data_IF_564404448497
#
_entry.id   IF_564404448497
#
_cell.length_a   1.000
_cell.length_b   1.000
_cell.length_c   1.000
_cell.angle_alpha   90.00
_cell.angle_beta   90.00
_cell.angle_gamma   90.00
#
_symmetry.space_group_name_H-M   'P 1'
#
loop_
_entity.id
_entity.type
_entity.pdbx_description
1 polymer ?
#
# COMPACT_ATOMS: atom_id res chain seq x y z
N UNK A 1 70.67 -17.77 49.81
CA UNK A 1 72.24 -18.22 50.10
C UNK A 1 72.62 -17.26 48.29
N UNK A 2 73.11 -16.15 48.38
CA UNK A 2 74.58 -15.86 48.45
C UNK A 2 74.57 -16.00 47.02
N UNK A 3 75.39 -15.54 45.95
CA UNK A 3 76.24 -14.25 46.17
C UNK A 3 76.44 -13.99 44.44
N UNK A 4 76.66 -13.05 44.04
CA UNK A 4 77.53 -11.66 43.69
C UNK A 4 78.27 -12.30 42.72
N UNK A 5 78.59 -11.50 41.98
CA UNK A 5 78.92 -9.98 41.66
C UNK A 5 80.14 -9.71 40.35
N UNK A 6 79.92 -8.56 39.79
CA UNK A 6 81.03 -7.92 39.09
C UNK A 6 81.24 -8.45 37.87
N UNK A 7 81.93 -7.71 36.92
CA UNK A 7 82.21 -6.23 36.73
C UNK A 7 82.93 -5.78 35.28
N UNK A 8 83.31 -4.67 35.00
CA UNK A 8 84.46 -4.48 34.33
C UNK A 8 84.03 -4.08 33.09
N UNK A 9 84.11 -3.17 32.43
CA UNK A 9 84.74 -1.95 32.04
C UNK A 9 85.70 -1.63 31.28
N UNK A 10 85.55 -0.42 30.17
CA UNK A 10 86.44 0.31 29.12
C UNK A 10 86.96 -0.29 27.72
N UNK A 11 86.26 0.43 26.85
CA UNK A 11 87.56 0.35 25.65
C UNK A 11 86.93 0.98 24.31
N UNK A 12 86.68 1.85 23.87
CA UNK A 12 86.96 2.71 23.26
C UNK A 12 87.09 2.28 21.29
N UNK A 13 86.63 2.81 20.40
CA UNK A 13 86.81 3.61 19.30
C UNK A 13 86.78 2.68 18.17
N UNK A 14 85.70 2.80 17.56
CA UNK A 14 85.89 3.55 15.72
C UNK A 14 84.65 3.26 14.88
N UNK A 15 85.02 4.89 14.28
CA UNK A 15 83.91 5.05 13.53
C UNK A 15 84.28 4.24 11.88
N UNK A 16 82.94 4.00 11.91
CA UNK A 16 82.78 3.30 10.40
C UNK A 16 81.76 3.55 9.67
N UNK A 17 81.37 4.43 8.50
CA UNK A 17 80.60 4.89 7.88
C UNK A 17 79.77 3.60 7.67
N UNK A 18 78.37 3.45 7.43
CA UNK A 18 77.45 2.59 7.31
C UNK A 18 76.16 3.21 6.11
N UNK A 19 76.58 3.02 5.02
CA UNK A 19 75.03 3.64 3.99
C UNK A 19 73.96 3.34 4.26
N UNK A 20 72.78 4.55 4.05
CA UNK A 20 72.09 4.61 4.41
C UNK A 20 71.11 4.30 2.45
N UNK A 21 70.87 2.96 2.95
CA UNK A 21 69.82 2.66 1.89
C UNK A 21 68.34 2.61 1.74
N UNK A 22 68.01 3.64 1.03
CA UNK A 22 66.60 4.04 1.30
C UNK A 22 65.84 3.28 0.29
N UNK A 23 65.15 2.67 1.13
CA UNK A 23 64.07 1.58 0.11
C UNK A 23 62.89 2.71 0.17
N UNK A 24 62.72 2.75 -1.54
CA UNK A 24 61.55 3.58 -1.75
C UNK A 24 60.66 1.94 -2.08
N UNK A 25 59.64 2.32 -0.23
CA UNK A 25 58.88 1.73 -1.12
C UNK A 25 57.58 2.72 -0.95
N UNK A 26 57.26 2.24 -2.80
CA UNK A 26 56.35 2.90 -3.28
C UNK A 26 54.70 1.88 -2.79
N UNK A 27 54.40 2.40 -1.83
CA UNK A 27 53.07 2.20 -1.18
C UNK A 27 52.10 2.61 -2.30
N UNK A 28 51.62 1.89 -3.26
CA UNK A 28 50.61 1.67 -3.95
C UNK A 28 49.43 1.69 -3.17
N UNK A 29 49.27 3.18 -2.59
CA UNK A 29 48.15 2.95 -1.35
C UNK A 29 46.54 2.68 -2.17
N UNK A 30 46.64 1.51 -2.68
CA UNK A 30 45.08 1.48 -3.22
C UNK A 30 43.91 2.21 -2.27
N UNK A 31 43.56 3.47 -2.80
CA UNK A 31 42.61 4.60 -2.42
C UNK A 31 41.25 4.01 -2.61
N UNK A 32 40.88 3.01 -1.94
CA UNK A 32 39.57 2.86 -1.82
C UNK A 32 38.79 3.72 -1.69
N UNK A 33 38.43 4.55 -2.75
CA UNK A 33 37.45 5.77 -2.81
C UNK A 33 35.62 5.20 -1.83
N UNK A 34 35.69 5.51 -1.06
CA UNK A 34 34.76 5.00 -0.42
C UNK A 34 33.79 5.82 -1.73
N UNK A 35 32.57 5.22 -1.98
CA UNK A 35 31.41 5.82 -3.05
C UNK A 35 30.73 6.22 -2.09
N UNK A 36 30.33 7.84 -2.52
CA UNK A 36 29.46 8.27 -1.99
C UNK A 36 28.31 7.38 -1.77
N UNK A 37 27.66 7.78 -0.64
CA UNK A 37 26.51 7.01 0.04
C UNK A 37 25.44 7.48 -0.88
N UNK A 38 24.88 6.62 -1.74
CA UNK A 38 23.72 7.10 -2.54
C UNK A 38 22.64 7.54 -1.77
N UNK A 39 21.67 7.83 -2.36
CA UNK A 39 20.51 8.77 -2.49
C UNK A 39 19.90 7.35 -1.91
N UNK A 40 19.10 7.69 -0.45
CA UNK A 40 18.57 7.21 0.81
C UNK A 40 17.00 6.77 -0.19
N UNK A 41 16.88 4.75 0.30
CA UNK A 41 15.45 4.82 -0.30
C UNK A 41 14.52 5.27 0.31
N UNK A 42 14.01 5.93 0.29
CA UNK A 42 12.91 6.30 1.78
C UNK A 42 11.29 5.62 1.63
N UNK A 43 11.13 4.86 2.50
CA UNK A 43 9.47 4.03 2.11
C UNK A 43 8.19 5.20 2.84
N UNK A 44 8.41 6.33 3.61
CA UNK A 44 7.88 6.75 3.75
C UNK A 44 8.09 8.30 4.94
N UNK A 45 7.35 8.53 5.89
CA UNK A 45 7.50 10.15 6.60
C UNK A 45 6.93 9.80 7.65
N UNK A 46 7.77 10.26 8.56
CA UNK A 46 7.51 9.69 10.17
C UNK A 46 6.96 11.58 10.37
N UNK A 47 5.35 11.45 11.68
CA UNK A 47 4.96 12.20 11.47
C UNK A 47 4.45 12.55 13.48
N UNK A 48 4.89 13.20 13.91
CA UNK A 48 4.42 13.25 15.48
C UNK A 48 3.14 14.41 15.27
N UNK A 49 2.20 13.63 16.45
CA UNK A 49 1.12 14.24 17.02
C UNK A 49 0.99 14.54 18.11
N UNK A 50 0.58 15.77 18.66
CA UNK A 50 0.39 15.74 20.12
C UNK A 50 -0.88 15.17 20.20
N UNK A 51 -1.05 14.66 21.09
CA UNK A 51 -2.76 13.68 21.63
C UNK A 51 -3.19 14.49 22.82
N UNK A 52 -4.11 15.23 22.72
CA UNK A 52 -5.24 16.24 23.82
C UNK A 52 -5.59 15.14 24.48
N UNK A 53 -6.44 13.81 23.72
CA UNK A 53 -7.27 12.47 24.06
C UNK A 53 -6.40 11.67 25.12
N UNK A 54 -5.31 11.90 24.87
CA UNK A 54 -4.22 10.66 25.36
C UNK A 54 -3.41 11.65 26.25
N UNK A 55 -2.77 12.27 26.22
CA UNK A 55 -2.42 14.06 27.17
C UNK A 55 -0.72 13.30 26.39
N UNK A 56 -0.61 12.99 25.49
CA UNK A 56 1.23 12.40 25.05
C UNK A 56 1.50 12.80 23.54
N UNK A 57 2.58 12.81 23.18
CA UNK A 57 2.87 12.79 21.83
C UNK A 57 2.89 11.56 21.13
N UNK A 58 2.17 11.28 19.60
CA UNK A 58 2.36 10.25 19.03
C UNK A 58 2.77 9.99 18.25
N UNK A 59 3.31 8.96 17.30
CA UNK A 59 4.11 9.02 16.52
C UNK A 59 3.34 7.89 15.60
N UNK A 60 3.77 8.68 14.42
CA UNK A 60 2.54 8.39 12.73
C UNK A 60 3.49 7.73 11.71
N UNK A 61 3.92 6.74 11.17
CA UNK A 61 4.54 6.60 9.85
C UNK A 61 3.53 6.65 8.75
N UNK A 62 3.92 7.15 7.85
CA UNK A 62 2.72 7.77 7.06
C UNK A 62 3.52 7.49 5.37
N UNK A 63 3.12 6.24 4.74
CA UNK A 63 3.56 5.85 3.09
C UNK A 63 2.53 6.35 2.14
N UNK A 64 2.96 7.33 1.28
CA UNK A 64 1.95 7.83 -0.01
C UNK A 64 2.34 7.20 -0.91
N UNK A 65 1.35 6.86 -1.87
CA UNK A 65 1.43 5.74 -3.38
C UNK A 65 2.39 6.65 -4.18
N UNK A 66 3.10 5.87 -5.20
CA UNK A 66 4.04 6.65 -6.17
C UNK A 66 3.14 7.85 -6.98
N UNK A 67 3.86 8.21 -7.24
CA UNK A 67 3.32 9.75 -8.41
C UNK A 67 1.89 10.07 -7.24
N UNK A 68 2.11 10.18 -5.82
CA UNK A 68 1.17 10.87 -4.91
C UNK A 68 1.08 12.51 -5.33
N UNK A 69 2.61 13.32 -4.91
CA UNK A 69 3.03 14.49 -5.55
C UNK A 69 2.72 15.42 -6.68
N UNK A 70 2.53 14.22 -7.83
CA UNK A 70 2.49 14.90 -8.90
C UNK A 70 0.65 14.80 -9.31
N UNK A 71 -0.54 14.66 -8.81
CA UNK A 71 -1.58 14.42 -8.90
C UNK A 71 -2.26 15.01 -8.19
N UNK A 72 -3.60 15.27 -8.03
CA UNK A 72 -4.96 15.69 -7.68
C UNK A 72 -5.93 14.49 -7.04
N UNK A 73 -5.28 13.04 -7.56
CA UNK A 73 -6.51 11.97 -6.94
C UNK A 73 -6.70 11.99 -5.52
N UNK A 74 -7.53 11.61 -5.25
CA UNK A 74 -7.88 11.03 -3.75
C UNK A 74 -7.72 9.90 -3.28
N UNK A 75 -7.41 9.22 -2.62
CA UNK A 75 -7.31 7.97 -2.18
C UNK A 75 -7.85 7.18 -0.93
N UNK A 76 -8.02 5.90 -0.41
CA UNK A 76 -8.12 5.05 0.51
C UNK A 76 -7.12 4.97 1.36
N UNK A 77 -7.39 5.22 2.81
CA UNK A 77 -6.37 5.04 3.77
C UNK A 77 -6.38 3.53 4.72
N UNK A 78 -5.29 3.19 4.75
CA UNK A 78 -4.85 1.54 5.53
C UNK A 78 -4.50 2.14 6.91
N UNK A 79 -4.97 1.83 7.81
CA UNK A 79 -4.75 2.30 8.73
C UNK A 79 -3.90 1.31 9.59
N UNK A 80 -2.91 1.00 10.26
CA UNK A 80 -2.24 0.37 10.68
C UNK A 80 -1.83 0.40 12.04
N UNK A 81 -1.86 -0.58 12.98
CA UNK A 81 -1.51 -0.75 14.35
C UNK A 81 -0.19 -1.71 14.58
N UNK A 82 0.23 -1.06 15.96
CA UNK A 82 1.53 -1.87 15.93
C UNK A 82 2.51 -1.17 15.05
N UNK A 83 2.27 0.15 14.79
CA UNK A 83 3.06 0.49 13.35
C UNK A 83 4.36 0.33 13.53
N UNK A 84 5.23 0.01 14.67
CA UNK A 84 6.97 0.01 14.55
C UNK A 84 6.97 -1.29 13.57
N UNK A 85 6.14 -2.52 13.62
CA UNK A 85 6.44 -3.73 13.46
C UNK A 85 5.80 -4.18 12.26
N UNK A 86 4.41 -3.37 11.89
CA UNK A 86 3.59 -3.76 10.81
C UNK A 86 3.29 -2.72 9.45
N UNK A 87 4.34 -1.62 9.82
CA UNK A 87 4.33 -0.68 9.02
C UNK A 87 4.61 -0.53 7.25
N UNK A 88 6.29 -1.18 7.41
CA UNK A 88 6.59 -2.03 6.40
C UNK A 88 6.25 -3.17 5.69
N UNK A 89 5.45 -3.92 6.38
CA UNK A 89 5.02 -4.98 5.63
C UNK A 89 3.69 -4.66 5.03
N UNK A 90 2.48 -3.83 5.59
CA UNK A 90 2.05 -3.62 5.05
C UNK A 90 1.84 -2.61 3.83
N UNK A 91 2.76 -1.56 3.51
CA UNK A 91 2.75 -0.76 2.63
C UNK A 91 3.71 -1.47 1.93
N UNK A 92 4.51 -2.68 1.86
CA UNK A 92 4.84 -3.62 0.67
C UNK A 92 3.86 -4.33 0.13
N UNK A 93 2.98 -4.93 0.98
CA UNK A 93 1.31 -5.66 0.12
C UNK A 93 1.11 -4.96 -0.40
N UNK A 94 0.42 -3.65 0.43
CA UNK A 94 -0.44 -2.44 -0.84
C UNK A 94 0.13 -2.04 -1.86
N UNK A 95 1.51 -1.84 -1.94
CA UNK A 95 2.08 -1.47 -2.97
C UNK A 95 2.33 -2.70 -4.36
N UNK A 96 2.16 -3.62 -4.04
CA UNK A 96 2.57 -4.95 -4.67
C UNK A 96 1.19 -5.08 -5.12
N UNK A 97 0.08 -5.35 -4.84
CA UNK A 97 -1.00 -5.55 -5.36
C UNK A 97 -1.68 -4.30 -6.42
N UNK A 98 -1.44 -2.77 -5.67
CA UNK A 98 -1.21 -1.99 -6.48
C UNK A 98 -0.47 -1.53 -8.31
N UNK A 99 0.72 -2.44 -7.91
CA UNK A 99 1.35 -2.21 -8.77
C UNK A 99 0.73 -3.33 -10.19
N UNK A 100 0.56 -4.33 -9.76
CA UNK A 100 -0.18 -5.53 -10.07
C UNK A 100 -1.77 -5.39 -10.42
N UNK A 101 -2.45 -4.03 -10.16
CA UNK A 101 -3.58 -3.17 -10.54
C UNK A 101 -5.02 -4.75 -9.71
N UNK A 102 -4.15 -5.46 -8.88
CA UNK A 102 -5.35 -6.30 -8.04
C UNK A 102 -6.31 -4.86 -6.99
N UNK A 103 -5.43 -3.90 -6.78
CA UNK A 103 -6.30 -3.14 -5.93
C UNK A 103 -6.06 -1.25 -6.10
N UNK A 104 -6.98 -0.45 -5.88
CA UNK A 104 -6.45 0.87 -6.03
C UNK A 104 -4.85 1.38 -4.92
N UNK A 105 -4.61 2.14 -5.63
CA UNK A 105 -3.41 2.83 -4.70
C UNK A 105 -3.78 3.53 -3.43
N UNK A 106 -3.16 3.30 -2.19
CA UNK A 106 -3.72 3.37 -0.83
C UNK A 106 -2.81 4.62 -0.44
N UNK A 107 -3.02 5.64 0.80
CA UNK A 107 -2.56 5.83 1.93
C UNK A 107 -2.08 4.75 3.13
N UNK A 108 -0.96 4.61 3.62
CA UNK A 108 -0.59 3.10 4.58
C UNK A 108 -0.12 4.74 6.11
N UNK A 109 -1.24 4.58 6.91
CA UNK A 109 -1.00 5.68 7.93
C UNK A 109 -1.03 4.32 9.25
N UNK A 110 0.45 4.28 9.85
CA UNK A 110 0.85 3.15 10.94
C UNK A 110 1.05 3.88 12.31
N UNK A 111 0.19 3.62 13.40
CA UNK A 111 0.62 4.87 14.57
C UNK A 111 0.82 3.49 15.70
N UNK A 112 2.87 4.05 16.01
CA UNK A 112 3.25 3.01 16.97
C UNK A 112 2.96 3.34 17.68
N UNK A 113 3.51 2.41 19.17
CA UNK A 113 3.15 2.44 20.22
C UNK A 113 3.50 3.40 21.55
N UNK A 114 2.92 3.67 21.97
CA UNK A 114 3.54 4.48 23.36
C UNK A 114 3.37 3.09 24.45
N UNK A 115 2.24 3.04 25.10
CA UNK A 115 1.77 1.89 25.99
C UNK A 115 0.67 0.79 25.47
N UNK A 116 1.14 -0.21 24.80
CA UNK A 116 0.59 -0.92 23.89
C UNK A 116 -0.50 -1.81 24.67
N UNK A 117 -0.73 -2.11 26.12
CA UNK A 117 -1.34 -2.56 27.03
C UNK A 117 -2.45 -1.52 27.41
N UNK A 118 -2.51 -0.08 27.27
CA UNK A 118 -3.27 0.94 27.60
C UNK A 118 -4.46 1.04 26.58
N UNK A 119 -3.47 1.23 25.66
CA UNK A 119 -4.31 1.86 24.54
C UNK A 119 -5.01 0.61 23.98
N UNK A 120 -5.22 -0.50 23.13
CA UNK A 120 -5.64 -1.75 23.19
C UNK A 120 -6.53 -2.12 23.84
N UNK A 121 -6.67 -2.12 25.02
CA UNK A 121 -7.57 -2.93 26.13
C UNK A 121 -8.90 -2.18 25.94
N UNK A 122 -10.12 -2.43 26.12
CA UNK A 122 -11.31 -1.77 26.09
C UNK A 122 -11.66 -2.02 27.73
N UNK A 123 -10.91 -2.50 28.61
CA UNK A 123 -11.50 -2.82 29.52
C UNK A 123 -10.19 -2.66 30.77
N UNK A 124 -10.44 -2.14 31.97
CA UNK A 124 -9.09 -2.83 32.83
C UNK A 124 -9.41 -4.10 33.59
N UNK A 125 -8.38 -4.69 33.68
CA UNK A 125 -8.33 -5.73 34.45
C UNK A 125 -7.01 -6.06 35.65
N UNK A 126 -7.41 -6.79 36.65
CA UNK A 126 -6.14 -6.53 38.00
C UNK A 126 -5.05 -7.30 37.17
N UNK A 127 -5.51 -8.23 36.63
CA UNK A 127 -3.55 -8.77 36.25
C UNK A 127 -3.07 -8.10 34.76
N UNK A 128 -3.52 -7.33 34.76
CA UNK A 128 -2.82 -6.32 33.74
C UNK A 128 -3.30 -5.02 34.12
N UNK A 129 -2.27 -4.46 34.99
CA UNK A 129 -1.78 -2.57 35.12
C UNK A 129 -2.04 -1.78 33.76
N UNK A 130 -2.47 -0.96 34.24
CA UNK A 130 -2.61 -0.32 32.67
C UNK A 130 -3.46 -0.42 31.77
N UNK A 131 -4.11 -1.10 32.11
CA UNK A 131 -4.82 -1.82 30.88
C UNK A 131 -6.60 -0.83 31.41
N UNK A 132 -7.26 -0.66 30.17
CA UNK A 132 -8.45 -0.11 29.72
C UNK A 132 -8.35 0.91 29.36
N UNK A 133 -7.28 1.99 28.78
CA UNK A 133 -7.54 2.93 28.20
C UNK A 133 -8.06 2.89 26.62
N UNK A 134 -8.51 1.79 25.80
CA UNK A 134 -8.96 1.90 24.65
C UNK A 134 -10.21 2.37 24.19
N UNK A 135 -10.81 2.58 25.02
CA UNK A 135 -12.07 3.88 25.22
C UNK A 135 -11.50 5.72 24.43
N UNK A 136 -10.28 5.89 25.41
CA UNK A 136 -9.35 7.00 25.11
C UNK A 136 -8.66 7.29 24.03
N UNK A 137 -8.12 5.67 23.36
CA UNK A 137 -7.17 5.59 22.22
C UNK A 137 -8.48 5.67 21.14
N UNK A 138 -9.68 4.95 21.16
CA UNK A 138 -10.75 5.53 20.12
C UNK A 138 -10.85 6.60 19.89
N UNK A 139 -10.58 7.70 21.24
CA UNK A 139 -11.52 9.31 21.04
C UNK A 139 -9.98 9.93 20.05
N UNK A 140 -8.98 9.38 20.45
CA UNK A 140 -7.73 9.83 19.41
C UNK A 140 -7.58 9.49 18.27
N UNK A 141 -8.36 8.04 18.14
CA UNK A 141 -8.22 8.11 16.82
C UNK A 141 -9.85 8.76 15.84
N UNK A 142 -10.59 8.67 16.56
CA UNK A 142 -11.77 9.20 15.85
C UNK A 142 -11.93 10.76 15.85
N UNK A 143 -11.34 12.14 16.40
CA UNK A 143 -11.12 13.28 17.02
C UNK A 143 -9.84 14.06 16.77
N UNK A 144 -8.63 13.06 16.52
CA UNK A 144 -7.21 13.44 16.62
C UNK A 144 -6.79 13.22 15.25
N UNK A 145 -6.44 11.91 15.03
CA UNK A 145 -6.12 10.92 13.80
C UNK A 145 -6.41 11.03 12.61
N UNK A 146 -7.76 10.62 12.76
CA UNK A 146 -8.24 10.84 11.46
C UNK A 146 -8.76 12.05 10.88
N UNK A 147 -8.92 13.09 11.32
CA UNK A 147 -9.10 14.60 10.85
C UNK A 147 -7.76 15.11 10.41
N UNK A 148 -6.92 14.81 11.21
CA UNK A 148 -5.47 14.75 10.67
C UNK A 148 -5.53 14.39 9.53
N UNK A 149 -5.48 13.64 9.06
CA UNK A 149 -4.74 12.52 8.21
C UNK A 149 -5.71 12.87 6.92
N UNK A 150 -7.38 13.29 7.33
CA UNK A 150 -7.86 14.06 6.13
C UNK A 150 -7.55 15.36 5.59
N UNK A 151 -7.06 16.36 6.75
CA UNK A 151 -6.60 17.72 6.56
C UNK A 151 -5.57 17.64 5.89
N UNK A 152 -4.39 16.76 5.93
CA UNK A 152 -2.81 16.57 5.43
C UNK A 152 -2.96 16.02 4.03
N UNK A 153 -3.76 15.12 3.81
CA UNK A 153 -3.51 14.09 2.66
C UNK A 153 -4.76 14.10 2.05
N UNK A 154 -4.38 13.62 0.66
CA UNK A 154 -5.79 13.76 -0.60
C UNK A 154 -6.44 12.55 -0.06
N UNK A 155 -7.82 12.57 0.56
CA UNK A 155 -8.11 11.19 1.33
C UNK A 155 -9.30 10.59 1.01
N UNK A 156 -9.68 9.72 0.45
CA UNK A 156 -11.57 9.17 0.39
C UNK A 156 -12.10 8.72 1.63
N UNK A 157 -13.43 8.51 1.86
CA UNK A 157 -14.16 8.08 3.07
C UNK A 157 -14.03 6.43 2.97
N UNK A 158 -12.97 5.96 2.69
CA UNK A 158 -12.65 4.53 2.93
C UNK A 158 -11.70 4.36 4.23
N UNK A 159 -11.69 3.70 4.69
CA UNK A 159 -10.79 3.74 5.83
C UNK A 159 -10.58 2.09 5.77
N UNK A 160 -9.49 1.46 6.11
CA UNK A 160 -9.16 0.22 6.56
C UNK A 160 -8.14 -0.25 7.80
N UNK A 161 -8.53 -0.86 9.01
CA UNK A 161 -7.63 -1.25 10.22
C UNK A 161 -6.97 -2.39 9.93
N UNK A 162 -6.01 -2.58 10.01
CA UNK A 162 -5.39 -3.97 10.72
C UNK A 162 -4.58 -3.55 11.98
N UNK A 163 -4.75 -5.18 12.67
CA UNK A 163 -4.60 -4.93 13.51
C UNK A 163 -4.10 -6.42 13.87
N UNK A 164 -3.07 -6.72 14.92
CA UNK A 164 -2.62 -7.94 14.96
C UNK A 164 -2.63 -8.21 16.66
N UNK A 165 -2.91 -9.50 16.93
CA UNK A 165 -3.07 -10.07 18.23
C UNK A 165 -3.85 -8.61 19.30
N UNK A 166 -3.35 -8.08 20.50
CA UNK A 166 -4.38 -7.43 20.94
C UNK A 166 -4.52 -6.07 19.88
N UNK A 167 -4.24 -5.66 18.82
CA UNK A 167 -4.81 -5.10 18.53
C UNK A 167 -5.56 -5.26 16.86
N UNK A 168 -5.74 -6.45 17.04
CA UNK A 168 -6.71 -7.27 16.46
C UNK A 168 -7.82 -7.74 16.80
N UNK A 169 -7.70 -7.69 18.50
CA UNK A 169 -9.02 -7.66 19.59
C UNK A 169 -9.48 -5.91 18.90
N UNK A 170 -8.50 -5.03 19.35
CA UNK A 170 -9.26 -3.82 19.11
C UNK A 170 -9.78 -3.18 17.63
N UNK A 171 -8.99 -4.10 16.57
CA UNK A 171 -9.81 -3.98 15.49
C UNK A 171 -11.55 -4.21 15.52
N UNK A 172 -11.90 -5.56 16.15
CA UNK A 172 -12.69 -6.09 16.26
C UNK A 172 -14.03 -5.01 17.45
N UNK A 173 -13.21 -4.70 18.61
CA UNK A 173 -14.13 -4.06 19.34
C UNK A 173 -14.24 -2.65 19.19
N UNK A 174 -13.27 -2.30 17.85
CA UNK A 174 -13.80 -0.92 16.79
C UNK A 174 -14.73 -0.81 16.27
N UNK A 175 -15.23 -2.37 15.47
CA UNK A 175 -16.55 -2.69 14.70
C UNK A 175 -17.33 -2.27 15.56
N UNK A 176 -17.41 -2.77 16.68
CA UNK A 176 -18.87 -3.22 17.56
C UNK A 176 -18.74 -1.44 18.39
N UNK A 177 -17.90 -0.56 18.51
CA UNK A 177 -18.17 0.55 19.27
C UNK A 177 -18.40 1.76 18.90
N UNK A 178 -17.91 1.73 16.94
CA UNK A 178 -17.70 2.39 16.27
C UNK A 178 -18.05 2.37 14.86
N UNK A 179 -19.14 1.44 14.50
CA UNK A 179 -19.04 0.58 13.48
C UNK A 179 -18.87 1.42 11.87
N UNK A 180 -19.00 2.78 12.19
CA UNK A 180 -18.89 3.78 11.27
C UNK A 180 -17.82 4.57 10.81
N UNK A 181 -16.71 3.78 11.70
CA UNK A 181 -14.97 4.89 11.80
C UNK A 181 -13.98 3.51 10.71
N UNK A 182 -14.70 3.05 10.23
CA UNK A 182 -13.77 2.07 9.45
C UNK A 182 -14.69 1.23 8.40
N UNK A 183 -14.52 1.13 7.42
CA UNK A 183 -15.26 0.13 6.21
C UNK A 183 -15.01 -1.17 6.23
N UNK A 184 -13.46 -1.33 6.26
CA UNK A 184 -13.05 -2.73 5.94
C UNK A 184 -11.89 -3.14 7.12
N UNK A 185 -11.57 -4.33 8.46
CA UNK A 185 -11.21 -4.16 9.43
C UNK A 185 -10.43 -5.72 8.93
N UNK A 186 -9.78 -5.90 9.10
CA UNK A 186 -8.50 -7.32 9.17
C UNK A 186 -8.09 -7.23 10.61
N UNK A 187 -8.73 -8.15 11.40
CA UNK A 187 -8.04 -8.42 12.54
C UNK A 187 -7.29 -9.79 12.33
N UNK A 188 -6.18 -10.05 12.57
CA UNK A 188 -5.12 -11.04 12.56
C UNK A 188 -4.67 -11.50 14.03
N UNK A 189 -4.86 -13.24 14.53
CA UNK A 189 -5.07 -13.68 15.30
C UNK A 189 -5.26 -13.10 16.51
N UNK A 190 -6.86 -12.06 16.40
CA UNK A 190 -7.13 -11.70 17.48
C UNK A 190 -7.45 -12.41 19.03
N UNK A 191 -6.97 -11.16 19.93
CA UNK A 191 -7.34 -11.87 21.23
C UNK A 191 -8.29 -11.90 22.17
N UNK A 192 -8.85 -12.31 21.38
CA UNK A 192 -10.39 -11.89 21.95
C UNK A 192 -10.69 -12.59 23.22
N UNK A 193 -10.38 -13.45 24.01
CA UNK A 193 -10.08 -13.93 25.41
C UNK A 193 -9.54 -13.31 26.30
N UNK A 194 -9.61 -11.68 25.96
CA UNK A 194 -9.14 -10.98 26.64
C UNK A 194 -10.55 -10.43 27.65
N UNK A 195 -10.16 -10.01 28.86
CA UNK A 195 -11.20 -10.13 29.71
C UNK A 195 -12.53 -10.35 29.98
N UNK A 196 -12.30 -12.16 30.15
CA UNK A 196 -13.63 -13.79 29.61
C UNK A 196 -14.31 -12.85 28.35
N UNK A 197 -13.86 -13.14 27.99
CA UNK A 197 -14.19 -12.35 26.20
C UNK A 197 -15.10 -11.06 25.85
N UNK A 198 -14.30 -10.55 26.92
CA UNK A 198 -15.27 -9.28 27.08
C UNK A 198 -16.17 -8.85 25.39
N UNK A 199 -14.93 -8.46 24.28
CA UNK A 199 -15.59 -7.99 22.83
C UNK A 199 -16.70 -9.39 22.45
N UNK A 200 -16.56 -10.62 22.70
CA UNK A 200 -17.91 -11.22 22.75
C UNK A 200 -19.22 -11.40 23.24
N UNK A 201 -18.85 -10.89 24.07
CA UNK A 201 -20.07 -10.27 24.84
C UNK A 201 -20.17 -9.17 24.71
N UNK A 202 -19.70 -8.42 24.16
CA UNK A 202 -20.02 -7.04 23.61
C UNK A 202 -20.48 -6.84 22.31
N UNK A 203 -19.92 -8.04 21.17
CA UNK A 203 -20.54 -8.45 20.11
C UNK A 203 -22.22 -9.15 20.19
N UNK A 204 -22.69 -9.74 21.09
CA UNK A 204 -23.76 -10.14 21.54
C UNK A 204 -24.78 -8.72 21.80
N UNK A 205 -24.01 -7.98 22.65
CA UNK A 205 -25.34 -6.91 22.68
C UNK A 205 -25.36 -5.94 21.41
N UNK A 206 -23.87 -5.61 21.10
CA UNK A 206 -24.16 -4.80 19.77
C UNK A 206 -24.23 -5.09 18.29
N UNK A 207 -23.87 -6.47 17.77
CA UNK A 207 -24.62 -6.33 16.27
C UNK A 207 -25.86 -6.39 16.42
N UNK A 208 -27.34 -7.17 17.07
CA UNK A 208 -28.72 -6.80 16.89
C UNK A 208 -28.63 -4.93 16.08
N UNK A 209 -27.95 -4.22 17.19
CA UNK A 209 -28.66 -2.50 17.03
C UNK A 209 -27.59 -1.96 15.81
N UNK A 210 -26.59 -2.90 15.23
CA UNK A 210 -25.70 -2.39 14.09
C UNK A 210 -26.54 -2.37 12.79
N UNK A 211 -26.50 -0.76 12.19
CA UNK A 211 -26.58 -0.20 11.03
C UNK A 211 -25.96 -1.14 9.81
N UNK A 212 -27.17 -1.12 8.62
CA UNK A 212 -27.13 -1.89 7.81
C UNK A 212 -26.51 -0.96 6.66
N UNK A 213 -25.06 -1.17 6.93
CA UNK A 213 -23.78 -0.39 6.28
C UNK A 213 -22.73 -1.24 5.52
N UNK A 214 -22.43 -1.17 4.29
CA UNK A 214 -21.70 -1.96 3.88
C UNK A 214 -20.36 -1.90 4.93
N UNK A 215 -20.01 -3.12 5.38
CA UNK A 215 -18.76 -3.52 6.09
C UNK A 215 -17.89 -4.81 5.71
N UNK A 216 -16.81 -5.06 6.02
CA UNK A 216 -16.01 -6.11 5.70
C UNK A 216 -15.20 -6.11 6.72
N UNK A 217 -14.98 -7.41 7.31
CA UNK A 217 -14.15 -7.77 8.66
C UNK A 217 -13.51 -9.34 7.69
N UNK A 218 -12.24 -9.22 7.94
CA UNK A 218 -11.14 -10.37 7.71
C UNK A 218 -10.42 -11.02 8.87
N UNK A 219 -10.76 -11.99 9.59
CA UNK A 219 -10.06 -12.73 10.56
C UNK A 219 -9.09 -14.02 10.18
N UNK A 220 -8.03 -13.47 10.70
CA UNK A 220 -7.59 -14.82 10.51
C UNK A 220 -6.97 -15.29 11.96
N UNK A 221 -6.33 -17.05 12.34
CA UNK A 221 -6.02 -17.58 13.01
C UNK A 221 -4.96 -18.33 12.82
N UNK A 222 -3.44 -18.19 13.70
CA UNK A 222 -2.69 -18.70 12.91
C UNK A 222 -2.64 -20.44 13.55
N UNK A 223 -1.77 -21.36 14.07
CA UNK A 223 -1.66 -22.39 15.06
C UNK A 223 -2.10 -21.92 16.13
N UNK A 224 -2.79 -21.82 17.12
CA UNK A 224 -3.06 -21.24 18.30
C UNK A 224 -4.57 -21.68 19.13
N UNK A 225 -4.39 -23.05 18.95
CA UNK A 225 -5.56 -23.84 19.42
C UNK A 225 -6.50 -23.46 20.75
N UNK A 226 -5.19 -22.44 21.75
CA UNK A 226 -6.35 -21.69 22.72
C UNK A 226 -7.31 -20.64 22.51
N UNK A 227 -6.64 -20.13 21.65
CA UNK A 227 -7.64 -19.40 20.83
C UNK A 227 -9.04 -19.71 19.81
N UNK A 228 -9.52 -20.85 19.74
CA UNK A 228 -10.06 -21.21 19.05
C UNK A 228 -11.87 -20.77 19.35
N UNK A 229 -12.18 -21.19 20.69
CA UNK A 229 -13.09 -21.44 21.62
C UNK A 229 -13.50 -19.82 21.08
N UNK A 230 -13.13 -19.00 21.66
CA UNK A 230 -13.36 -17.35 21.50
C UNK A 230 -13.41 -17.18 20.12
N UNK A 231 -13.06 -17.84 19.10
CA UNK A 231 -13.06 -17.39 17.95
C UNK A 231 -14.24 -17.29 17.46
N UNK A 232 -14.54 -19.10 17.39
CA UNK A 232 -15.83 -19.43 16.87
C UNK A 232 -16.65 -19.01 17.32
N UNK A 233 -16.57 -18.83 18.97
CA UNK A 233 -18.11 -17.81 19.63
C UNK A 233 -18.19 -16.85 18.82
N UNK A 234 -17.33 -15.63 18.94
CA UNK A 234 -17.36 -14.69 17.95
C UNK A 234 -17.70 -14.49 16.20
N UNK A 235 -17.38 -15.59 15.95
CA UNK A 235 -17.88 -15.98 14.37
C UNK A 235 -19.10 -16.23 14.40
N UNK A 236 -19.69 -17.43 15.02
CA UNK A 236 -21.30 -17.45 15.49
C UNK A 236 -21.96 -16.41 15.84
N UNK A 237 -21.65 -15.25 16.47
CA UNK A 237 -22.50 -14.70 16.48
C UNK A 237 -22.44 -13.66 15.84
N UNK A 238 -20.94 -13.17 14.96
CA UNK A 238 -21.46 -12.35 13.67
C UNK A 238 -21.97 -12.95 12.47
N UNK A 239 -22.18 -14.16 12.19
CA UNK A 239 -22.91 -15.05 11.50
C UNK A 239 -24.71 -14.89 11.75
N UNK A 240 -24.81 -15.21 13.06
CA UNK A 240 -25.93 -15.18 13.38
C UNK A 240 -26.75 -14.15 14.13
N UNK A 241 -26.15 -12.84 14.00
CA UNK A 241 -26.47 -11.70 14.53
C UNK A 241 -26.20 -10.57 13.96
N UNK A 242 -25.01 -10.59 12.84
CA UNK A 242 -24.69 -9.62 12.18
C UNK A 242 -25.35 -9.22 11.20
N UNK A 243 -25.63 -7.80 10.76
CA UNK A 243 -26.51 -7.34 9.60
C UNK A 243 -25.72 -8.05 8.41
N UNK A 244 -26.74 -8.59 7.48
CA UNK A 244 -26.65 -8.45 6.39
C UNK A 244 -25.53 -7.75 5.62
N UNK A 245 -25.05 -6.57 5.38
CA UNK A 245 -24.06 -6.07 4.93
C UNK A 245 -22.90 -5.97 5.49
N UNK A 246 -22.64 -7.19 6.57
CA UNK A 246 -21.72 -7.31 7.33
C UNK A 246 -20.61 -8.47 6.52
N UNK A 247 -20.29 -8.03 5.60
CA UNK A 247 -19.04 -9.07 5.36
C UNK A 247 -17.78 -9.70 5.70
N UNK A 248 -18.65 -11.19 6.14
CA UNK A 248 -17.20 -11.97 7.25
C UNK A 248 -16.87 -12.88 6.83
N UNK A 249 -15.28 -12.87 6.46
CA UNK A 249 -14.12 -13.94 6.39
C UNK A 249 -13.47 -14.53 7.17
N UNK A 250 -13.23 -15.48 7.09
CA UNK A 250 -12.49 -16.33 8.40
C UNK A 250 -11.16 -17.44 7.65
N UNK A 251 -10.01 -16.92 8.17
CA UNK A 251 -9.02 -17.87 7.27
C UNK A 251 -7.85 -18.53 8.48
N UNK A 252 -8.33 -19.93 8.89
CA UNK A 252 -7.37 -20.29 9.94
C UNK A 252 -6.20 -20.81 8.79
N UNK A 253 -4.88 -20.37 8.83
CA UNK A 253 -3.31 -20.26 8.75
C UNK A 253 -2.87 -21.20 9.35
N UNK A 254 -2.96 -22.48 9.66
CA UNK A 254 -2.55 -23.68 10.01
C UNK A 254 -0.82 -23.87 10.21
N UNK A 255 -0.53 -23.42 8.85
CA UNK A 255 1.21 -23.12 8.78
C UNK A 255 1.63 -22.40 9.64
N UNK A 256 0.95 -21.11 10.28
CA UNK A 256 1.58 -19.80 10.86
C UNK A 256 1.27 -19.99 12.11
N UNK A 257 2.68 -19.51 12.77
CA UNK A 257 2.54 -19.13 14.04
C UNK A 257 2.02 -18.09 14.36
N UNK A 258 1.90 -17.28 15.53
CA UNK A 258 1.02 -16.08 15.96
C UNK A 258 1.92 -14.77 15.59
N UNK A 259 3.44 -14.89 15.24
CA UNK A 259 4.44 -14.02 15.07
C UNK A 259 4.15 -13.64 13.23
N UNK A 260 4.03 -15.22 12.73
CA UNK A 260 4.43 -15.47 11.16
C UNK A 260 2.76 -15.46 10.34
N UNK A 261 1.91 -15.27 11.14
CA UNK A 261 0.70 -15.15 10.45
C UNK A 261 0.59 -13.57 10.09
N UNK A 262 0.81 -12.73 10.09
CA UNK A 262 1.05 -11.37 10.00
C UNK A 262 1.26 -10.80 8.86
N UNK A 263 2.21 -11.65 7.89
CA UNK A 263 2.46 -10.82 6.55
C UNK A 263 0.95 -12.15 5.40
N UNK A 264 1.09 -13.26 5.86
CA UNK A 264 0.13 -13.98 4.94
C UNK A 264 -1.61 -13.44 5.26
N UNK A 265 -1.39 -12.61 6.09
CA UNK A 265 -2.72 -12.59 6.95
C UNK A 265 -3.09 -11.22 6.23
N UNK A 266 -1.87 -9.91 6.26
CA UNK A 266 -2.56 -9.00 5.69
C UNK A 266 -2.42 -9.05 3.64
N UNK A 267 -2.00 -10.08 3.40
CA UNK A 267 -1.92 -10.48 2.06
C UNK A 267 -2.91 -10.75 1.34
N UNK A 268 -3.77 -11.74 2.73
CA UNK A 268 -4.77 -12.47 1.67
C UNK A 268 -5.87 -11.56 2.41
N UNK A 269 -5.93 -11.03 3.49
CA UNK A 269 -6.73 -9.91 4.12
C UNK A 269 -7.15 -8.81 2.91
N UNK A 270 -6.32 -8.06 1.82
CA UNK A 270 -6.39 -7.61 1.16
C UNK A 270 -6.84 -8.11 -0.02
N UNK A 271 -6.29 -9.12 -0.80
CA UNK A 271 -6.78 -10.19 -1.82
C UNK A 271 -7.93 -10.62 -1.71
N UNK A 272 -8.88 -11.05 -0.27
CA UNK A 272 -10.54 -11.11 -0.03
C UNK A 272 -11.03 -9.43 -0.46
N UNK A 273 -10.47 -8.54 0.41
CA UNK A 273 -11.61 -6.96 0.20
C UNK A 273 -11.37 -6.75 -0.90
N UNK A 274 -10.57 -6.82 -2.12
CA UNK A 274 -10.38 -6.41 -3.22
C UNK A 274 -10.78 -7.21 -4.35
N UNK A 275 -11.44 -8.42 -3.67
CA UNK A 275 -11.95 -9.66 -5.16
C UNK A 275 -12.53 -8.83 -6.04
N UNK A 276 -12.03 -9.46 -7.23
CA UNK A 276 -13.19 -8.52 -8.15
C UNK A 276 -13.00 -7.45 -8.90
N UNK A 277 -11.46 -6.92 -8.29
CA UNK A 277 -11.34 -5.39 -8.34
C UNK A 277 -10.46 -5.64 -9.97
N UNK A 278 -9.98 -6.13 -10.74
CA UNK A 278 -9.87 -6.67 -11.44
C UNK A 278 -10.44 -6.68 -12.62
N UNK A 279 -10.33 -6.37 -14.22
CA UNK A 279 -11.26 -6.57 -15.46
C UNK A 279 -10.75 -7.98 -15.49
N UNK A 280 -11.50 -8.77 -16.63
CA UNK A 280 -11.24 -10.08 -16.94
C UNK A 280 -10.18 -9.87 -18.10
N UNK A 281 -9.74 -10.78 -18.69
CA UNK A 281 -8.51 -11.09 -19.63
C UNK A 281 -8.91 -10.61 -20.95
N UNK A 282 -10.21 -11.05 -20.79
CA UNK A 282 -11.07 -10.89 -22.43
C UNK A 282 -11.91 -9.40 -22.27
N UNK A 283 -11.29 -8.40 -22.44
CA UNK A 283 -11.91 -7.07 -22.49
C UNK A 283 -12.87 -7.15 -23.66
N UNK A 284 -12.34 -7.66 -25.07
CA UNK A 284 -13.39 -7.36 -26.50
C UNK A 284 -14.51 -8.22 -26.33
N UNK A 285 -14.35 -9.29 -25.65
CA UNK A 285 -15.73 -10.03 -25.05
C UNK A 285 -16.85 -9.34 -24.10
N UNK A 286 -15.92 -8.58 -22.92
CA UNK A 286 -16.65 -7.70 -21.95
C UNK A 286 -17.46 -6.07 -22.72
N UNK A 287 -16.77 -6.06 -24.22
CA UNK A 287 -17.05 -4.59 -24.18
C UNK A 287 -17.12 -3.20 -23.61
N UNK A 288 -17.25 -2.15 -23.99
CA UNK A 288 -17.22 -0.78 -23.40
C UNK A 288 -17.97 -0.78 -22.05
N UNK A 289 -19.35 -1.08 -22.51
CA UNK A 289 -20.48 -1.52 -21.67
C UNK A 289 -20.35 -2.12 -20.43
N UNK A 290 -19.52 -3.75 -20.73
CA UNK A 290 -19.29 -4.26 -19.48
C UNK A 290 -18.17 -3.78 -18.66
N UNK A 291 -16.96 -3.14 -19.58
CA UNK A 291 -16.13 -2.28 -18.75
C UNK A 291 -16.97 -1.13 -17.58
N UNK A 292 -17.51 -0.78 -18.05
CA UNK A 292 -18.75 0.51 -17.38
C UNK A 292 -19.13 0.25 -16.09
N UNK A 293 -19.89 -1.07 -16.29
CA UNK A 293 -20.65 -1.38 -15.49
C UNK A 293 -19.69 -2.42 -14.53
N UNK A 294 -18.96 -2.90 -15.10
CA UNK A 294 -17.98 -3.32 -14.02
C UNK A 294 -16.73 -1.96 -13.11
N UNK A 295 -16.93 -1.39 -12.93
CA UNK A 295 -16.37 -0.03 -12.04
C UNK A 295 -17.78 0.70 -11.26
N UNK A 296 -19.07 1.17 -12.28
CA UNK A 296 -19.99 1.24 -11.33
C UNK A 296 -20.23 0.25 -9.79
N UNK A 297 -19.64 -1.09 -10.44
CA UNK A 297 -20.30 -2.37 -9.32
C UNK A 297 -18.82 -1.62 -8.25
N UNK A 298 -17.99 -1.49 -8.83
CA UNK A 298 -16.95 -1.35 -7.71
C UNK A 298 -17.29 -0.31 -7.07
N UNK A 299 -17.47 0.83 -7.90
CA UNK A 299 -18.14 2.21 -7.35
C UNK A 299 -19.43 2.25 -5.96
N UNK A 300 -20.64 1.11 -6.14
CA UNK A 300 -21.87 1.01 -5.61
C UNK A 300 -20.65 0.09 -4.49
N UNK A 301 -19.67 -0.68 -4.05
CA UNK A 301 -19.49 -1.76 -3.39
C UNK A 301 -18.69 -1.01 -2.65
N UNK A 302 -17.67 0.16 -2.84
CA UNK A 302 -16.66 0.57 -2.11
C UNK A 302 -17.02 1.78 -1.67
N UNK A 303 -18.33 2.60 -2.34
CA UNK A 303 -19.07 3.66 -1.76
C UNK A 303 -18.40 5.21 -1.97
N UNK A 304 -17.35 4.81 -2.99
CA UNK A 304 -16.83 5.88 -3.53
C UNK A 304 -16.62 6.00 -5.22
N UNK A 305 -16.79 6.94 -6.25
CA UNK A 305 -16.46 7.11 -7.24
C UNK A 305 -15.17 5.98 -7.65
N UNK A 306 -15.16 5.13 -8.45
CA UNK A 306 -14.10 4.16 -9.32
C UNK A 306 -13.91 4.43 -10.59
N UNK A 307 -13.29 5.17 -11.78
CA UNK A 307 -13.07 5.60 -12.74
C UNK A 307 -12.93 4.78 -13.88
N UNK A 308 -13.19 4.40 -14.73
CA UNK A 308 -12.53 3.78 -15.37
C UNK A 308 -11.18 4.24 -16.20
N UNK A 309 -10.59 3.36 -15.89
CA UNK A 309 -8.72 4.10 -15.82
C UNK A 309 -8.47 3.63 -17.78
N UNK A 310 -7.98 4.72 -18.15
CA UNK A 310 -7.00 5.44 -19.22
C UNK A 310 -6.99 3.51 -19.97
N UNK A 311 -6.09 2.83 -19.61
CA UNK A 311 -4.87 1.66 -19.57
C UNK A 311 -6.00 0.78 -20.15
N UNK A 312 -7.34 0.37 -19.73
CA UNK A 312 -8.46 -0.63 -19.84
C UNK A 312 -9.46 -0.03 -20.98
N UNK A 313 -9.30 1.21 -21.09
CA UNK A 313 -9.68 1.57 -22.77
C UNK A 313 -8.98 1.48 -23.82
N UNK A 314 -7.87 1.68 -23.20
CA UNK A 314 -6.48 1.38 -24.49
C UNK A 314 -6.58 -0.14 -24.68
N UNK A 315 -6.25 -1.07 -23.62
CA UNK A 315 -6.24 -2.39 -23.96
C UNK A 315 -7.27 -3.06 -24.91
N UNK A 316 -8.87 -2.35 -24.08
CA UNK A 316 -10.15 -2.88 -25.35
C UNK A 316 -9.62 -2.72 -26.69
N UNK A 317 -8.93 -1.12 -26.58
CA UNK A 317 -8.86 -0.78 -28.35
C UNK A 317 -8.31 -1.50 -29.16
N UNK A 318 -7.13 -2.05 -28.27
CA UNK A 318 -5.90 -2.61 -29.06
C UNK A 318 -6.32 -4.53 -29.06
N UNK A 319 -7.12 -4.83 -28.31
CA UNK A 319 -7.80 -6.23 -28.11
C UNK A 319 -8.50 -6.58 -29.30
N UNK A 320 -9.55 -5.10 -29.45
CA UNK A 320 -10.44 -5.02 -30.92
C UNK A 320 -9.50 -5.07 -31.93
N UNK A 321 -8.81 -4.10 -32.52
CA UNK A 321 -7.83 -4.02 -33.74
C UNK A 321 -7.32 -5.84 -34.00
N UNK A 322 -6.67 -5.88 -32.54
CA UNK A 322 -6.40 -7.50 -32.93
C UNK A 322 -7.27 -8.63 -33.62
N UNK A 323 -8.84 -8.34 -33.22
CA UNK A 323 -9.76 -9.14 -33.81
C UNK A 323 -9.84 -8.55 -34.95
N UNK A 324 -9.87 -7.66 -35.80
CA UNK A 324 -10.02 -7.34 -37.03
C UNK A 324 -11.18 -6.32 -37.12
N UNK A 325 -11.62 -5.71 -35.22
CA UNK A 325 -13.03 -5.04 -35.23
C UNK A 325 -12.17 -3.76 -35.12
N UNK A 326 -11.40 -2.86 -36.17
CA UNK A 326 -11.10 -1.35 -36.57
C UNK A 326 -12.18 -0.63 -36.08
N UNK A 327 -13.19 -0.39 -36.66
CA UNK A 327 -14.28 0.41 -36.29
C UNK A 327 -14.68 0.35 -34.70
N UNK A 328 -14.77 -0.67 -34.60
CA UNK A 328 -15.22 -0.63 -32.53
C UNK A 328 -13.83 0.02 -32.02
N UNK A 329 -12.48 -0.38 -32.22
CA UNK A 329 -11.33 0.00 -32.11
C UNK A 329 -11.35 1.47 -31.64
N UNK A 330 -11.67 2.44 -33.24
CA UNK A 330 -11.67 3.89 -33.22
C UNK A 330 -12.58 4.65 -32.40
N UNK A 331 -14.12 3.78 -32.18
CA UNK A 331 -15.01 4.57 -31.12
C UNK A 331 -14.45 4.25 -29.74
N UNK A 332 -13.70 2.53 -29.12
CA UNK A 332 -13.26 3.03 -27.92
C UNK A 332 -11.97 4.05 -27.83
N UNK A 333 -11.40 4.08 -28.65
CA UNK A 333 -9.94 5.28 -28.53
C UNK A 333 -10.57 6.49 -28.47
N UNK A 334 -11.53 7.32 -29.47
CA UNK A 334 -12.44 8.03 -29.07
C UNK A 334 -12.95 8.31 -27.82
N UNK A 335 -13.66 7.60 -27.20
CA UNK A 335 -13.75 7.69 -25.89
C UNK A 335 -12.81 7.88 -25.26
N UNK A 336 -11.76 7.08 -25.44
CA UNK A 336 -10.32 7.06 -24.33
C UNK A 336 -10.23 8.76 -24.38
N UNK A 337 -10.04 9.09 -24.98
CA UNK A 337 -9.66 10.74 -25.70
C UNK A 337 -10.46 11.63 -24.89
N UNK A 338 -11.90 11.53 -24.82
CA UNK A 338 -13.14 12.37 -24.20
C UNK A 338 -12.50 12.30 -22.68
N UNK A 339 -12.13 10.70 -21.89
CA UNK A 339 -12.27 11.06 -20.69
C UNK A 339 -10.27 11.25 -20.58
N UNK A 340 -9.41 10.98 -21.26
CA UNK A 340 -8.48 11.23 -21.00
C UNK A 340 -7.43 12.98 -21.71
N UNK A 341 -8.30 13.85 -22.04
CA UNK A 341 -7.53 14.98 -22.92
C UNK A 341 -6.32 14.88 -22.92
N UNK A 342 -5.97 15.11 -21.49
CA UNK A 342 -4.11 15.50 -21.81
C UNK A 342 -3.46 14.57 -21.72
N UNK A 343 -4.12 13.07 -22.00
CA UNK A 343 -3.12 12.21 -22.25
C UNK A 343 -2.15 11.85 -23.82
N UNK A 344 -1.47 12.02 -23.91
CA UNK A 344 -0.37 11.74 -25.05
C UNK A 344 -0.51 10.74 -25.79
N UNK A 345 -0.98 9.28 -25.26
CA UNK A 345 -1.21 8.26 -25.10
C UNK A 345 -2.29 7.74 -25.61
N UNK A 346 -3.31 8.35 -25.55
CA UNK A 346 -4.53 7.80 -25.86
C UNK A 346 -5.07 8.57 -27.88
N UNK A 347 -3.92 9.89 -27.57
CA UNK A 347 -4.01 10.10 -29.08
C UNK A 347 -3.06 9.05 -30.32
N UNK A 348 -2.29 8.58 -29.74
CA UNK A 348 -0.95 8.07 -30.64
C UNK A 348 -1.82 6.42 -30.84
N UNK A 349 -2.48 5.87 -29.74
CA UNK A 349 -3.66 4.27 -30.16
C UNK A 349 -4.19 4.97 -31.29
N UNK A 350 -5.11 6.35 -31.41
CA UNK A 350 -6.34 6.52 -32.04
C UNK A 350 -5.48 6.79 -33.28
N UNK A 351 -4.90 7.14 -33.32
CA UNK A 351 -3.33 7.62 -34.28
C UNK A 351 -3.30 6.44 -35.31
N UNK A 352 -2.78 5.00 -34.88
CA UNK A 352 -2.41 3.69 -34.80
C UNK A 352 -3.72 2.85 -35.71
N UNK A 353 -4.89 3.20 -34.48
CA UNK A 353 -6.47 2.58 -34.95
C UNK A 353 -7.03 3.12 -36.49
N UNK A 354 -6.69 4.96 -37.08
CA UNK A 354 -6.63 5.22 -37.97
C UNK A 354 -5.75 4.99 -39.17
N UNK A 355 -4.65 4.80 -38.85
CA UNK A 355 -3.74 4.46 -39.74
C UNK A 355 -3.82 3.15 -40.39
N UNK A 356 -4.18 1.97 -39.65
CA UNK A 356 -4.38 0.28 -39.74
C UNK A 356 -5.69 0.29 -40.69
N UNK A 357 -6.29 1.45 -40.58
CA UNK A 357 -7.86 1.70 -41.14
C UNK A 357 -7.47 2.56 -42.88
N UNK A 358 -6.36 2.98 -42.44
CA UNK A 358 -6.43 3.76 -44.29
C UNK A 358 -6.24 5.20 -44.04
N UNK A 359 -6.97 5.61 -43.05
CA UNK A 359 -7.03 7.11 -42.81
C UNK A 359 -6.58 7.76 -42.50
N UNK A 360 -5.68 8.11 -43.11
CA UNK A 360 -3.92 8.62 -43.12
C UNK A 360 -3.88 9.64 -42.58
N UNK A 361 -5.05 10.88 -42.74
CA UNK A 361 -4.83 12.18 -43.17
C UNK A 361 -5.54 12.62 -40.96
N UNK A 362 -6.68 11.74 -40.87
CA UNK A 362 -6.99 11.60 -39.54
C UNK A 362 -5.76 10.72 -38.79
N UNK A 363 -5.62 9.88 -38.76
CA UNK A 363 -4.18 9.26 -38.44
C UNK A 363 -2.58 10.48 -37.90
N UNK A 364 -2.58 11.30 -38.84
CA UNK A 364 -1.35 12.53 -38.59
C UNK A 364 -1.92 13.34 -38.00
N UNK A 365 -3.07 13.71 -38.16
CA UNK A 365 -3.64 14.53 -36.80
C UNK A 365 -3.49 14.14 -35.40
N UNK A 366 -3.94 12.67 -35.17
CA UNK A 366 -3.65 12.62 -33.64
C UNK A 366 -2.22 11.70 -33.57
N UNK A 367 -1.72 11.85 -33.97
CA UNK A 367 -0.51 11.84 -34.03
C UNK A 367 0.50 13.11 -33.77
N UNK A 368 0.06 14.06 -34.51
CA UNK A 368 0.38 15.80 -33.89
C UNK A 368 0.10 15.99 -32.32
N UNK A 369 -1.29 15.84 -32.05
CA UNK A 369 -1.45 16.13 -30.75
C UNK A 369 -0.89 14.92 -29.94
N UNK A 370 -0.72 13.33 -30.06
CA UNK A 370 0.25 12.63 -29.12
C UNK A 370 1.35 13.64 -29.05
N UNK A 371 1.95 14.17 -29.86
CA UNK A 371 3.67 14.88 -29.40
C UNK A 371 3.48 15.99 -28.95
N UNK A 372 2.41 17.39 -29.62
CA UNK A 372 2.61 17.95 -28.63
C UNK A 372 2.18 18.00 -27.28
N UNK A 373 1.56 16.81 -27.02
CA UNK A 373 1.22 16.80 -25.34
C UNK A 373 2.09 16.23 -24.63
N UNK A 374 3.08 15.13 -25.49
CA UNK A 374 4.37 14.25 -24.93
C UNK A 374 5.29 15.73 -24.61
N UNK A 375 5.71 16.68 -25.06
CA UNK A 375 6.33 17.76 -25.38
C UNK A 375 6.24 18.47 -24.29
N UNK A 376 4.80 19.08 -23.95
CA UNK A 376 4.47 19.55 -22.91
C UNK A 376 4.76 18.85 -21.57
N UNK A 377 4.85 17.84 -21.70
CA UNK A 377 4.97 16.95 -20.35
C UNK A 377 6.29 16.19 -19.72
N UNK A 378 6.65 16.65 -21.27
CA UNK A 378 8.41 15.40 -21.10
C UNK A 378 7.83 14.10 -21.32
N UNK A 379 7.16 13.61 -22.26
CA UNK A 379 7.17 12.37 -21.87
C UNK A 379 7.72 11.31 -22.33
N UNK A 380 8.03 10.13 -21.15
CA UNK A 380 9.48 9.30 -22.06
C UNK A 380 8.88 8.84 -23.46
N UNK A 381 7.90 8.34 -23.77
CA UNK A 381 7.12 8.08 -25.01
C UNK A 381 7.40 8.90 -26.26
N UNK A 382 7.61 10.43 -26.25
CA UNK A 382 7.81 11.40 -27.11
C UNK A 382 8.66 10.72 -28.26
N UNK A 383 9.62 10.27 -27.71
CA UNK A 383 10.64 9.38 -29.04
C UNK A 383 9.44 8.60 -30.04
N UNK A 384 8.83 7.92 -29.94
CA UNK A 384 7.65 6.92 -30.25
C UNK A 384 6.91 7.49 -31.00
N UNK A 385 6.17 8.52 -30.12
CA UNK A 385 5.03 9.56 -30.79
C UNK A 385 5.80 10.14 -31.75
N UNK A 386 7.06 10.71 -32.28
CA UNK A 386 7.64 11.26 -33.26
C UNK A 386 8.10 10.07 -34.28
N UNK A 387 8.42 8.96 -34.29
CA UNK A 387 8.17 8.25 -34.95
C UNK A 387 7.00 7.55 -35.60
N UNK A 388 6.06 8.01 -35.06
CA UNK A 388 4.58 7.09 -35.63
C UNK A 388 4.38 8.51 -36.72
N UNK A 389 4.48 9.85 -36.13
CA UNK A 389 3.88 10.49 -37.13
C UNK A 389 4.94 10.86 -38.19
N UNK A 390 6.05 11.01 -37.77
CA UNK A 390 7.19 10.60 -39.34
C UNK A 390 6.82 9.78 -40.49
N UNK A 391 6.33 8.57 -39.99
CA UNK A 391 5.94 7.32 -40.82
C UNK A 391 4.83 7.23 -41.81
N UNK A 392 3.91 8.26 -41.08
CA UNK A 392 2.52 8.35 -41.21
C UNK A 392 2.35 9.46 -42.73
N UNK A 393 3.58 10.39 -42.40
CA UNK A 393 3.65 11.67 -43.18
C UNK A 393 4.44 10.99 -44.64
N UNK A 394 5.49 10.10 -44.32
CA UNK A 394 6.15 9.32 -45.28
C UNK A 394 5.19 8.59 -46.36
N UNK A 395 4.31 7.79 -45.57
CA UNK A 395 2.96 7.37 -46.11
C UNK A 395 2.02 8.25 -46.76
N UNK A 396 1.99 9.27 -46.48
CA UNK A 396 0.84 10.47 -47.33
C UNK A 396 1.71 11.12 -48.58
N UNK A 397 2.99 10.97 -48.20
CA UNK A 397 4.10 11.97 -49.76
C UNK A 397 4.17 10.94 -50.63
N UNK A 398 3.46 9.53 -50.23
CA UNK A 398 3.90 8.06 -51.68
C UNK A 398 2.46 8.20 -52.10
N UNK A 399 1.40 8.58 -51.78
CA UNK A 399 -0.39 8.16 -52.21
C UNK A 399 0.04 9.17 -53.11
#
# INVERSE_FOLDING_TARGET
>A
MKKDATGGSLGHGAARLALLAFLWITGCGLWLSAEEPGDPLTIGRTVKLHSAALGEDRTVLVTTPAGYEQGARKYPVVYVLDGETNHLLSAAVTNFFWQNGQMPPVIVVSVTNTDRTRDFTPTAVADRPGSGGGPKFMEFLKKELLPFVEKNYRTLDYRILIGHSLCGMYAVYSLLSEPDLFQALIAISPYVMYDNDYVVRLAEERLPGMSDRKRFLYVTLGNEPEYNASIDRLLGLLKKKGPKSLEVHFDPMKTENHGTVRLKSVYQGMEALFAGWCLPDDLAALGLAGIRKHFEGLSARFGYPVDVPEAALNQLGYQLLNRKRGGDAIEVFRKNIELFPESANVYDSLGEALEQAGKLEEARENYRQAVARAEKTQDRNLPVFRQHLSGVEAKLKNK
#
